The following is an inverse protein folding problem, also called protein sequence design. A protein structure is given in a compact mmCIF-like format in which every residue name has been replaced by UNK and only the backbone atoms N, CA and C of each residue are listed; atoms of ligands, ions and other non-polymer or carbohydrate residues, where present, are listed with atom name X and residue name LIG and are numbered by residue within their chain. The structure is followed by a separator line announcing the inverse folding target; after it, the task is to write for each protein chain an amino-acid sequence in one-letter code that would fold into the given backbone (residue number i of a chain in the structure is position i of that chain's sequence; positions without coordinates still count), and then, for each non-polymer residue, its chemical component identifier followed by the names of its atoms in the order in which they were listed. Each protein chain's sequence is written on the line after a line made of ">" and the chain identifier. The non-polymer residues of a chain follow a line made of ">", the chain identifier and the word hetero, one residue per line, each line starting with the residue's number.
data_IF_403812405579
#
_entry.id   IF_403812405579
#
_cell.length_a   1.000
_cell.length_b   1.000
_cell.length_c   1.000
_cell.angle_alpha   90.00
_cell.angle_beta   90.00
_cell.angle_gamma   90.00
#
_symmetry.space_group_name_H-M   'P 1'
#
loop_
_entity.id
_entity.type
_entity.pdbx_description
1 polymer ?
#
# COMPACT_ATOMS: atom_id res chain seq x y z
N UNK A 1 0.56 9.29 21.66
CA UNK A 1 1.44 8.06 21.15
C UNK A 1 1.91 8.32 19.87
N UNK A 2 0.60 8.76 18.90
CA UNK A 2 0.94 9.17 17.52
C UNK A 2 1.97 9.99 17.15
N UNK A 3 2.36 11.00 17.44
CA UNK A 3 3.51 11.37 17.03
C UNK A 3 4.97 10.56 17.28
N UNK A 4 5.16 9.76 18.29
CA UNK A 4 6.01 9.12 18.82
C UNK A 4 6.46 7.77 17.35
N UNK A 5 5.28 7.06 17.37
CA UNK A 5 4.97 6.47 16.33
C UNK A 5 5.27 6.97 14.95
N UNK A 6 4.61 7.97 14.58
CA UNK A 6 4.94 8.28 13.34
C UNK A 6 6.48 9.19 12.90
N UNK A 7 6.77 9.46 14.22
CA UNK A 7 8.25 9.95 13.91
C UNK A 7 9.70 8.51 13.86
N UNK A 8 8.96 7.60 14.37
CA UNK A 8 9.67 6.24 14.47
C UNK A 8 9.68 5.89 13.17
N UNK A 9 8.44 5.76 12.74
CA UNK A 9 7.98 4.89 11.60
C UNK A 9 8.55 6.15 10.30
N UNK A 10 8.61 7.01 10.30
CA UNK A 10 9.10 7.96 8.93
C UNK A 10 10.68 8.15 9.14
N UNK A 11 11.56 7.61 10.80
CA UNK A 11 12.47 8.18 10.79
C UNK A 11 13.46 6.10 10.08
N UNK A 12 12.37 4.86 10.52
CA UNK A 12 12.90 3.81 10.00
C UNK A 12 12.85 3.56 8.40
N UNK A 13 11.73 4.40 7.93
CA UNK A 13 11.33 4.24 6.86
C UNK A 13 11.89 4.69 5.82
N UNK A 14 12.47 5.94 6.06
CA UNK A 14 13.89 6.88 5.39
C UNK A 14 15.29 6.14 5.37
N UNK A 15 15.54 5.42 6.35
CA UNK A 15 16.52 4.44 6.57
C UNK A 15 16.87 3.42 5.69
N UNK A 16 15.60 2.76 5.79
CA UNK A 16 15.00 1.72 4.66
C UNK A 16 15.30 1.89 3.63
N UNK A 17 15.03 3.00 2.79
CA UNK A 17 15.06 3.38 1.83
C UNK A 17 16.38 4.07 0.72
N UNK A 18 17.62 3.87 1.97
CA UNK A 18 18.89 4.55 1.41
C UNK A 18 19.64 3.32 1.52
N UNK A 19 20.31 3.58 0.44
CA UNK A 19 21.60 2.60 -0.05
C UNK A 19 22.67 2.49 0.81
N UNK A 20 22.87 3.05 2.08
CA UNK A 20 24.08 2.81 2.97
C UNK A 20 23.10 1.92 4.19
N UNK A 21 21.91 1.69 3.97
CA UNK A 21 21.59 0.78 4.99
C UNK A 21 21.26 -0.51 4.91
N UNK A 22 21.60 -0.78 3.65
CA UNK A 22 21.75 -1.93 2.57
C UNK A 22 23.56 -2.56 3.22
N UNK A 23 23.84 -1.48 2.93
CA UNK A 23 25.49 -2.17 3.01
C UNK A 23 25.65 -2.29 4.58
N UNK A 24 24.91 -1.78 5.70
CA UNK A 24 24.89 -1.59 6.77
C UNK A 24 24.23 -3.30 7.79
N UNK A 25 23.46 -3.25 7.26
CA UNK A 25 22.58 -4.54 7.19
C UNK A 25 23.87 -6.00 6.80
N UNK A 26 24.26 -5.90 5.68
CA UNK A 26 24.94 -6.55 4.92
C UNK A 26 26.49 -6.72 6.04
N UNK A 27 27.17 -5.67 6.51
CA UNK A 27 28.00 -5.74 7.81
C UNK A 27 27.28 -6.38 8.96
N UNK A 28 25.92 -6.18 9.51
CA UNK A 28 25.67 -6.74 10.68
C UNK A 28 25.36 -8.36 10.13
N UNK A 29 25.33 -8.60 9.15
CA UNK A 29 25.19 -10.34 8.30
C UNK A 29 26.42 -11.03 8.64
N UNK A 30 27.50 -10.23 8.11
CA UNK A 30 29.07 -10.35 8.46
C UNK A 30 29.13 -11.18 9.68
N UNK A 31 29.06 -9.67 10.13
CA UNK A 31 29.71 -9.90 12.09
C UNK A 31 29.21 -10.81 12.55
N UNK A 32 27.57 -11.17 12.67
CA UNK A 32 26.83 -12.21 12.60
C UNK A 32 27.98 -13.70 12.40
N UNK A 33 27.54 -13.52 11.10
CA UNK A 33 28.21 -15.05 10.45
C UNK A 33 30.04 -15.49 11.46
N UNK A 34 30.61 -14.31 11.21
CA UNK A 34 31.86 -14.31 11.85
C UNK A 34 31.85 -14.74 13.58
N UNK A 35 30.95 -14.01 13.94
CA UNK A 35 30.41 -14.58 15.47
C UNK A 35 30.46 -15.79 15.31
N UNK A 36 29.85 -16.58 14.48
CA UNK A 36 29.01 -18.48 14.89
C UNK A 36 30.22 -19.35 14.79
N UNK A 37 31.99 -18.70 14.82
CA UNK A 37 32.53 -19.94 14.95
C UNK A 37 33.08 -19.91 16.32
N UNK A 38 32.77 -19.03 17.04
CA UNK A 38 33.40 -18.83 18.37
C UNK A 38 31.68 -19.60 19.42
N UNK A 39 30.82 -19.50 19.35
CA UNK A 39 30.01 -20.11 19.36
C UNK A 39 29.63 -21.54 18.82
N UNK A 40 30.22 -22.00 18.26
CA UNK A 40 29.83 -23.67 17.41
C UNK A 40 28.70 -23.60 16.98
N UNK A 41 28.20 -22.42 16.40
CA UNK A 41 27.34 -22.73 15.77
C UNK A 41 25.85 -22.95 16.63
N UNK A 42 25.95 -23.02 18.47
CA UNK A 42 25.32 -23.32 19.21
C UNK A 42 23.90 -23.10 18.64
N UNK A 43 22.92 -23.98 19.26
CA UNK A 43 21.24 -23.78 19.10
C UNK A 43 20.81 -22.29 19.44
N UNK A 44 21.25 -21.85 20.93
CA UNK A 44 20.67 -20.68 21.36
C UNK A 44 21.35 -19.22 20.22
N UNK A 45 22.25 -19.13 19.40
CA UNK A 45 22.91 -18.24 18.50
C UNK A 45 22.29 -18.62 17.25
N UNK A 46 21.57 -19.35 16.92
CA UNK A 46 20.51 -19.42 15.98
C UNK A 46 19.34 -18.97 15.82
N UNK A 47 18.88 -19.42 17.01
CA UNK A 47 17.38 -19.17 18.24
C UNK A 47 17.99 -17.57 18.40
N UNK A 48 18.15 -16.99 18.63
CA UNK A 48 18.78 -15.47 18.91
C UNK A 48 18.27 -14.80 17.27
N UNK A 49 18.59 -15.18 16.22
CA UNK A 49 18.49 -14.40 14.81
C UNK A 49 17.43 -14.87 14.57
N UNK A 50 17.16 -16.16 14.49
CA UNK A 50 15.65 -16.58 13.47
C UNK A 50 14.57 -15.94 14.48
N UNK A 51 14.65 -15.63 15.61
CA UNK A 51 13.62 -15.42 16.62
C UNK A 51 13.23 -13.52 16.47
N UNK A 52 14.73 -13.21 16.48
CA UNK A 52 14.59 -11.34 16.21
C UNK A 52 14.39 -11.66 14.90
N UNK A 53 14.33 -12.17 13.79
CA UNK A 53 14.71 -11.22 12.40
C UNK A 53 12.84 -11.69 12.07
N UNK A 54 12.60 -13.10 12.52
CA UNK A 54 10.92 -13.17 12.80
C UNK A 54 10.01 -11.72 13.47
N UNK A 55 10.43 -11.89 14.23
CA UNK A 55 9.96 -10.45 14.83
C UNK A 55 9.84 -9.23 14.26
N UNK A 56 11.30 -9.05 13.88
CA UNK A 56 11.00 -7.60 12.82
C UNK A 56 10.66 -7.76 11.55
N UNK A 57 10.73 -8.97 11.13
CA UNK A 57 9.84 -9.18 9.61
C UNK A 57 8.24 -9.10 9.85
N UNK A 58 7.70 -9.47 10.66
CA UNK A 58 6.19 -9.15 11.10
C UNK A 58 6.00 -7.66 11.36
N UNK A 59 7.06 -6.85 12.27
CA UNK A 59 6.79 -5.44 11.99
C UNK A 59 6.72 -5.04 10.95
N UNK A 60 8.14 -5.28 10.01
CA UNK A 60 8.42 -4.70 9.03
C UNK A 60 6.97 -5.26 7.94
N UNK A 61 5.90 -6.01 8.19
CA UNK A 61 4.98 -6.10 7.40
C UNK A 61 3.85 -5.19 8.11
N UNK A 62 3.69 -4.65 9.21
CA UNK A 62 3.02 -4.00 9.73
C UNK A 62 2.81 -2.72 9.17
N UNK A 63 3.92 -1.97 8.62
CA UNK A 63 4.56 -0.62 8.48
C UNK A 63 4.57 -0.65 7.22
N UNK A 64 4.34 -1.90 6.38
CA UNK A 64 4.75 -1.52 4.80
C UNK A 64 3.15 -1.33 4.71
N UNK A 65 2.39 -2.24 5.34
CA UNK A 65 0.73 -2.26 5.15
C UNK A 65 0.11 -1.33 5.96
N UNK A 66 0.59 -0.20 6.57
CA UNK A 66 0.05 1.05 6.78
C UNK A 66 0.32 2.26 5.73
N UNK A 67 1.83 1.60 5.49
CA UNK A 67 2.25 2.75 3.91
C UNK A 67 1.24 2.60 3.14
N UNK A 68 1.63 1.67 2.75
CA UNK A 68 0.87 0.76 1.53
C UNK A 68 -0.62 1.53 1.54
N UNK A 69 -1.29 1.19 2.26
CA UNK A 69 -3.28 1.85 3.07
C UNK A 69 -3.31 2.82 2.18
N UNK A 70 -2.21 4.01 3.32
CA UNK A 70 -2.22 5.48 3.06
C UNK A 70 -1.83 5.70 1.48
N UNK A 71 -1.18 5.08 1.15
CA UNK A 71 -0.84 5.53 -0.27
C UNK A 71 -1.63 5.41 -1.15
N UNK A 72 -2.43 3.84 -1.14
CA UNK A 72 -3.47 3.86 -2.07
C UNK A 72 -4.54 4.85 -1.51
N UNK A 73 -5.16 5.32 -0.22
CA UNK A 73 -6.19 6.19 -0.29
C UNK A 73 -5.82 7.30 -0.93
N UNK A 74 -4.05 7.85 -1.17
CA UNK A 74 -3.61 9.23 -1.63
C UNK A 74 -3.83 8.75 -3.00
N UNK A 75 -3.76 7.98 -3.76
CA UNK A 75 -3.83 7.47 -5.15
C UNK A 75 -5.28 8.04 -5.84
N UNK A 76 -6.00 7.59 -5.17
CA UNK A 76 -7.63 7.56 -4.93
C UNK A 76 -8.15 8.61 -5.25
N UNK A 77 -7.73 9.66 -4.15
CA UNK A 77 -8.18 10.90 -4.10
C UNK A 77 -7.44 11.68 -5.44
N UNK A 78 -6.52 11.71 -6.01
CA UNK A 78 -5.34 12.05 -6.73
C UNK A 78 -6.16 11.75 -8.31
N UNK A 79 -6.87 10.67 -8.52
CA UNK A 79 -7.48 10.00 -9.61
C UNK A 79 -8.87 11.13 -9.69
N UNK A 80 -9.82 10.72 -8.62
CA UNK A 80 -10.64 11.51 -8.31
C UNK A 80 -10.93 13.34 -8.72
N UNK A 81 -9.47 13.69 -8.66
CA UNK A 81 -9.74 14.97 -8.55
C UNK A 81 -9.00 15.17 -10.50
N UNK A 82 -8.74 14.04 -11.10
CA UNK A 82 -8.21 14.01 -12.25
C UNK A 82 -9.44 13.64 -13.32
N UNK A 83 -10.60 13.13 -12.72
CA UNK A 83 -11.54 12.27 -13.53
C UNK A 83 -13.00 14.27 -12.91
N UNK A 84 -12.79 14.39 -12.32
CA UNK A 84 -13.47 15.31 -12.08
C UNK A 84 -12.98 16.78 -12.78
N UNK A 85 -11.60 17.02 -12.88
CA UNK A 85 -10.61 18.36 -13.81
C UNK A 85 -11.35 17.85 -15.70
N UNK A 86 -10.87 16.40 -15.71
CA UNK A 86 -11.41 15.94 -17.19
C UNK A 86 -12.77 16.11 -17.22
N UNK A 87 -13.83 15.88 -16.76
CA UNK A 87 -15.67 15.58 -16.82
C UNK A 87 -15.42 17.21 -15.95
N UNK A 88 -16.30 18.35 -16.66
CA UNK A 88 -17.10 19.07 -16.53
C UNK A 88 -18.09 18.62 -15.99
N UNK A 89 -18.47 17.26 -15.90
CA UNK A 89 -20.06 16.72 -16.03
C UNK A 89 -20.30 15.38 -14.86
N UNK A 90 -20.84 15.29 -14.12
CA UNK A 90 -21.29 14.33 -13.53
C UNK A 90 -20.54 13.41 -12.38
N UNK A 91 -20.28 13.85 -11.27
CA UNK A 91 -19.80 13.94 -9.60
C UNK A 91 -20.49 12.21 -9.54
N UNK A 92 -21.15 11.44 -10.41
CA UNK A 92 -21.71 9.95 -9.62
C UNK A 92 -21.15 9.09 -10.17
N UNK A 93 -19.35 9.38 -10.72
CA UNK A 93 -18.24 7.98 -10.75
C UNK A 93 -17.09 8.27 -9.38
N UNK A 94 -17.67 10.01 -9.28
CA UNK A 94 -16.24 9.92 -8.00
C UNK A 94 -16.87 9.17 -6.91
N UNK A 95 -15.72 9.02 -6.06
CA UNK A 95 -16.02 7.87 -5.04
C UNK A 95 -16.53 6.67 -5.23
N UNK A 96 -16.48 5.56 -6.56
CA UNK A 96 -16.70 4.37 -6.35
C UNK A 96 -16.68 3.35 -5.32
N UNK A 97 -15.51 3.79 -4.43
CA UNK A 97 -15.05 2.52 -3.47
C UNK A 97 -15.77 2.84 -2.10
N UNK A 98 -16.52 3.79 -1.57
CA UNK A 98 -17.09 4.47 -0.71
C UNK A 98 -18.62 4.05 -0.70
N UNK A 99 -19.23 3.55 -2.12
CA UNK A 99 -20.42 3.05 -2.07
C UNK A 99 -20.45 2.43 -1.93
N UNK A 100 -22.33 2.17 -0.96
CA UNK A 100 -22.84 0.80 -0.64
C UNK A 100 -23.37 -0.33 -1.37
N UNK A 101 -23.47 -1.48 -1.58
CA UNK A 101 -23.63 -2.28 -3.00
C UNK A 101 -25.07 -1.85 -3.59
N UNK A 102 -26.22 -1.07 -2.56
CA UNK A 102 -27.35 -0.41 -3.54
C UNK A 102 -26.97 0.62 -4.33
N UNK A 103 -26.06 1.48 -3.70
CA UNK A 103 -25.80 2.39 -4.45
C UNK A 103 -24.95 2.47 -5.75
N UNK A 104 -24.06 1.17 -5.59
CA UNK A 104 -23.06 1.06 -6.82
C UNK A 104 -24.39 0.31 -7.42
N UNK A 105 -25.45 -0.69 -7.29
CA UNK A 105 -26.14 -0.89 -8.22
C UNK A 105 -26.66 -0.52 -9.45
N UNK A 106 -27.30 0.91 -8.51
CA UNK A 106 -27.98 2.23 -8.85
C UNK A 106 -27.60 2.96 -9.75
N UNK A 107 -26.11 2.93 -9.28
CA UNK A 107 -25.66 3.72 -10.53
C UNK A 107 -25.17 2.67 -11.73
N UNK A 108 -24.79 1.37 -11.41
CA UNK A 108 -24.96 0.62 -12.43
C UNK A 108 -26.08 0.57 -14.18
N UNK A 109 -27.32 0.81 -13.19
CA UNK A 109 -28.39 0.56 -13.78
C UNK A 109 -28.13 1.79 -14.34
N UNK A 110 -28.14 3.12 -13.90
CA UNK A 110 -27.80 4.57 -14.47
C UNK A 110 -26.96 4.59 -15.80
N UNK A 111 -26.40 3.95 -15.82
CA UNK A 111 -24.78 3.94 -17.20
C UNK A 111 -25.74 2.54 -18.20
N UNK A 112 -26.17 1.48 -17.51
CA UNK A 112 -27.07 0.98 -18.21
C UNK A 112 -28.15 1.42 -19.70
N UNK A 113 -29.01 2.23 -18.75
CA UNK A 113 -29.84 2.80 -19.19
C UNK A 113 -29.31 4.11 -20.33
N UNK A 114 -28.21 4.98 -20.19
CA UNK A 114 -27.31 5.93 -20.87
C UNK A 114 -27.18 5.48 -21.93
N UNK A 115 -26.51 3.86 -21.61
CA UNK A 115 -26.10 3.56 -23.03
C UNK A 115 -27.01 2.75 -23.91
N UNK A 116 -28.24 2.21 -23.34
CA UNK A 116 -29.05 1.75 -24.07
C UNK A 116 -29.66 2.83 -24.80
N UNK A 117 -29.80 4.08 -24.33
CA UNK A 117 -30.25 5.50 -24.78
C UNK A 117 -29.49 5.69 -26.22
N UNK A 118 -28.24 5.99 -25.82
CA UNK A 118 -27.14 5.77 -27.06
C UNK A 118 -27.48 5.19 -28.09
N UNK A 119 -27.37 4.00 -27.56
CA UNK A 119 -27.38 2.73 -29.05
C UNK A 119 -28.60 3.07 -29.41
N UNK A 120 -29.90 3.01 -29.39
CA UNK A 120 -31.13 3.44 -29.64
C UNK A 120 -31.10 4.52 -30.82
N UNK A 121 -30.36 6.01 -30.30
CA UNK A 121 -30.47 6.83 -31.14
C UNK A 121 -29.58 6.84 -32.50
N UNK A 122 -28.30 6.03 -32.33
CA UNK A 122 -27.49 5.48 -33.21
C UNK A 122 -28.23 4.74 -34.45
N UNK A 123 -29.05 4.04 -34.14
CA UNK A 123 -30.06 2.87 -34.72
C UNK A 123 -31.03 3.88 -35.54
N UNK A 124 -31.41 5.11 -35.01
CA UNK A 124 -32.66 5.71 -35.44
C UNK A 124 -32.33 6.68 -36.32
N UNK A 125 -30.65 7.09 -36.59
CA UNK A 125 -30.24 8.00 -37.99
C UNK A 125 -29.30 7.56 -38.57
N UNK A 126 -29.28 6.14 -38.77
CA UNK A 126 -29.03 5.13 -40.27
C UNK A 126 -30.30 4.88 -40.99
#
# INVERSE_FOLDING_TARGET
>A
MDKFFHFFAKKVSRIAGHGGTFSLACFIIIIWLISGPFFNFSHTWQLIVNTGTTIITFLIVFLIQNTQNRDSESTQIKLDEIIKSLKKGDNSIIDLENLSDNELQQLEEKYKELAHKKSKKEKKDE
#
